data_IF_809394289952
#
_entry.id   IF_809394289952
#
_cell.length_a   1.000
_cell.length_b   1.000
_cell.length_c   1.000
_cell.angle_alpha   90.00
_cell.angle_beta   90.00
_cell.angle_gamma   90.00
#
_symmetry.space_group_name_H-M   'P 1'
#
loop_
_entity.id
_entity.type
_entity.pdbx_description
1 polymer ?
#
# COMPACT_ATOMS: atom_id res chain seq x y z
N UNK A 1 -7.16 1.96 -12.70
CA UNK A 1 -7.87 3.03 -12.40
C UNK A 1 -8.06 3.19 -11.14
N UNK A 2 -8.09 2.52 -10.16
CA UNK A 2 -7.94 2.77 -8.73
C UNK A 2 -6.64 3.75 -7.94
N UNK A 3 -5.44 3.37 -8.58
CA UNK A 3 -4.44 4.05 -7.58
C UNK A 3 -4.33 5.61 -8.38
N UNK A 4 -4.26 6.05 -9.30
CA UNK A 4 -4.72 7.14 -10.19
C UNK A 4 -5.99 7.85 -9.21
N UNK A 5 -6.76 7.38 -9.36
CA UNK A 5 -8.36 8.05 -8.42
C UNK A 5 -7.94 8.35 -7.37
N UNK A 6 -7.18 7.48 -6.59
CA UNK A 6 -6.58 7.25 -4.74
C UNK A 6 -5.75 8.66 -4.78
N UNK A 7 -4.34 8.60 -5.71
CA UNK A 7 -3.49 9.35 -5.70
C UNK A 7 -3.97 11.15 -5.94
N UNK A 8 -5.05 11.03 -6.76
CA UNK A 8 -5.43 12.52 -7.06
C UNK A 8 -6.25 12.96 -5.88
N UNK A 9 -7.43 12.36 -5.25
CA UNK A 9 -7.93 12.30 -3.88
C UNK A 9 -7.06 12.40 -2.80
N UNK A 10 -5.97 11.92 -2.48
CA UNK A 10 -5.06 11.98 -1.57
C UNK A 10 -4.17 13.63 -1.70
N UNK A 11 -3.71 13.86 -3.17
CA UNK A 11 -2.92 15.00 -3.40
C UNK A 11 -3.77 16.34 -2.91
N UNK A 12 -5.58 16.18 -3.68
CA UNK A 12 -6.35 17.43 -3.33
C UNK A 12 -6.34 17.52 -1.63
N UNK A 13 -6.21 16.41 -0.56
CA UNK A 13 -6.51 16.23 0.50
C UNK A 13 -5.46 17.56 0.80
N UNK A 14 -4.11 16.59 0.59
CA UNK A 14 -3.02 17.52 1.33
C UNK A 14 -3.10 18.59 0.95
N UNK A 15 -3.33 19.32 -0.38
CA UNK A 15 -3.20 20.96 -0.46
C UNK A 15 -3.94 21.40 0.30
N UNK A 16 -5.60 20.69 0.49
CA UNK A 16 -6.30 21.64 1.56
C UNK A 16 -5.77 21.55 3.43
N UNK A 17 -5.45 20.98 3.42
CA UNK A 17 -4.84 20.49 4.99
C UNK A 17 -3.46 21.31 5.08
N UNK A 18 -2.47 21.42 3.84
CA UNK A 18 -1.45 22.09 4.02
C UNK A 18 -1.33 23.11 3.43
N UNK A 19 -1.89 23.91 2.61
CA UNK A 19 -2.03 24.95 1.40
C UNK A 19 -0.93 24.36 -0.03
N UNK A 20 -1.54 24.85 -0.67
CA UNK A 20 -0.40 24.68 -2.08
C UNK A 20 0.93 24.38 -1.99
N UNK A 21 1.38 25.51 -1.40
CA UNK A 21 3.18 25.26 -0.82
C UNK A 21 3.72 24.02 -0.40
N UNK A 22 2.71 23.04 -0.20
CA UNK A 22 3.14 21.93 -0.03
C UNK A 22 3.94 20.80 -0.84
N UNK A 23 2.94 21.63 -1.76
CA UNK A 23 3.82 20.86 -3.16
C UNK A 23 5.28 21.36 -3.47
N UNK A 24 6.09 20.75 -3.67
CA UNK A 24 7.87 20.84 -4.03
C UNK A 24 7.64 21.00 -5.29
N UNK A 25 6.64 21.75 -5.66
CA UNK A 25 6.86 22.08 -7.43
C UNK A 25 6.96 24.03 -7.08
N UNK A 26 7.66 24.29 -7.29
CA UNK A 26 8.47 26.33 -7.97
C UNK A 26 7.16 26.37 -9.24
N UNK A 27 6.24 26.74 -8.75
CA UNK A 27 5.90 27.81 -10.31
C UNK A 27 6.51 29.00 -10.75
N UNK A 28 7.82 28.88 -11.29
CA UNK A 28 8.28 30.20 -11.66
C UNK A 28 7.41 30.59 -13.37
N UNK A 29 6.77 31.73 -12.92
CA UNK A 29 6.30 32.29 -13.91
C UNK A 29 7.34 33.43 -14.78
N UNK A 30 7.52 32.42 -16.15
CA UNK A 30 8.23 33.42 -17.03
C UNK A 30 7.29 34.54 -17.67
N UNK A 31 8.00 35.85 -18.17
CA UNK A 31 7.60 36.88 -19.14
C UNK A 31 6.10 36.55 -19.91
N UNK A 32 6.40 34.80 -20.71
CA UNK A 32 5.79 34.73 -21.54
C UNK A 32 4.69 33.48 -21.79
N UNK A 33 4.15 33.79 -20.37
CA UNK A 33 2.87 32.15 -20.63
C UNK A 33 3.39 31.17 -20.14
N UNK A 34 4.47 30.67 -20.15
CA UNK A 34 5.62 29.49 -19.78
C UNK A 34 5.93 29.02 -18.37
N UNK A 35 4.78 28.26 -17.75
CA UNK A 35 4.86 27.43 -17.02
C UNK A 35 6.01 26.47 -16.82
N UNK A 36 7.36 27.03 -15.86
CA UNK A 36 8.23 26.25 -15.48
C UNK A 36 8.16 24.90 -14.65
N UNK A 37 7.67 24.35 -14.43
CA UNK A 37 7.93 23.29 -13.23
C UNK A 37 9.46 23.05 -12.74
N UNK A 38 9.94 23.91 -11.89
CA UNK A 38 10.79 23.45 -10.74
C UNK A 38 10.85 22.28 -9.76
N UNK A 39 11.70 21.35 -9.99
CA UNK A 39 10.99 20.12 -8.67
C UNK A 39 12.77 20.22 -8.20
N UNK A 40 12.06 20.47 -6.32
CA UNK A 40 13.26 20.34 -5.43
C UNK A 40 13.16 19.00 -4.85
N UNK A 41 14.64 18.19 -5.90
CA UNK A 41 14.69 17.05 -5.72
C UNK A 41 15.29 16.41 -4.34
N UNK A 42 15.26 17.50 -3.28
CA UNK A 42 15.80 16.93 -2.32
C UNK A 42 14.70 17.11 -1.35
N UNK A 43 13.26 17.78 -1.74
CA UNK A 43 11.93 17.56 -0.81
C UNK A 43 11.33 16.80 -1.31
N UNK A 44 11.28 15.78 -2.84
CA UNK A 44 10.72 14.96 -3.33
C UNK A 44 11.47 13.61 -3.37
N UNK A 45 12.60 13.58 -3.31
CA UNK A 45 13.54 12.45 -3.65
C UNK A 45 13.43 11.50 -2.30
N UNK A 46 14.30 12.23 -1.10
CA UNK A 46 14.26 12.26 0.05
C UNK A 46 13.06 11.22 0.68
N UNK A 47 11.22 12.15 0.57
CA UNK A 47 10.55 11.62 1.17
C UNK A 47 10.08 10.56 0.50
N UNK A 48 9.92 10.60 -0.89
CA UNK A 48 9.52 9.34 -1.90
C UNK A 48 10.44 8.01 -1.40
N UNK A 49 11.32 8.47 -1.47
CA UNK A 49 12.68 7.21 -1.05
C UNK A 49 12.38 6.70 0.19
N UNK A 50 12.29 7.14 0.97
CA UNK A 50 11.78 6.54 2.36
C UNK A 50 10.18 6.38 2.34
N UNK A 51 9.35 6.75 2.21
CA UNK A 51 8.06 6.42 1.91
C UNK A 51 8.22 5.22 0.95
N UNK A 52 8.77 4.62 -0.04
CA UNK A 52 8.67 3.56 -0.75
C UNK A 52 9.17 2.69 -0.13
N UNK A 53 10.71 2.32 0.26
CA UNK A 53 11.35 1.90 1.25
C UNK A 53 10.28 1.27 2.63
N UNK A 54 9.78 2.09 3.54
CA UNK A 54 8.91 1.84 4.49
C UNK A 54 7.88 1.22 4.01
N UNK A 55 7.17 1.96 3.27
CA UNK A 55 5.75 1.35 2.60
C UNK A 55 5.92 -0.28 2.15
N UNK A 56 7.23 -0.15 1.50
CA UNK A 56 7.06 -2.33 1.05
C UNK A 56 7.51 -3.03 2.53
N UNK A 57 8.78 -2.51 2.82
CA UNK A 57 8.77 -3.01 4.70
C UNK A 57 7.25 -3.76 5.40
N UNK A 58 6.70 -2.02 5.81
CA UNK A 58 5.81 -2.71 6.62
C UNK A 58 4.00 -2.93 5.98
N UNK A 59 4.10 -2.91 4.70
CA UNK A 59 3.43 -3.38 4.48
C UNK A 59 2.94 -5.25 3.90
N UNK A 60 3.97 -5.76 3.68
CA UNK A 60 4.47 -6.95 3.99
C UNK A 60 4.37 -7.51 5.81
N UNK A 61 5.12 -6.93 6.87
CA UNK A 61 4.74 -7.05 7.93
C UNK A 61 3.66 -7.14 8.52
N UNK A 62 2.77 -6.07 7.97
CA UNK A 62 1.52 -6.27 8.62
C UNK A 62 0.14 -6.85 8.36
N UNK A 63 0.89 -8.05 6.69
CA UNK A 63 0.25 -9.02 6.56
C UNK A 63 0.50 -10.33 7.32
N UNK A 64 2.07 -10.43 7.50
CA UNK A 64 2.28 -11.00 8.49
C UNK A 64 2.09 -10.89 10.35
N UNK A 65 2.04 -10.34 10.71
CA UNK A 65 1.58 -9.59 11.89
C UNK A 65 -0.22 -10.42 12.14
N UNK A 66 -1.03 -9.77 10.89
CA UNK A 66 -2.39 -10.19 11.06
C UNK A 66 -2.40 -11.85 10.63
N UNK A 67 -1.45 -12.40 9.81
CA UNK A 67 -1.56 -13.87 9.97
C UNK A 67 -1.39 -14.57 11.31
N UNK A 68 0.23 -13.85 12.16
CA UNK A 68 0.52 -14.21 13.01
C UNK A 68 -0.71 -14.19 14.53
N UNK A 69 -0.98 -13.15 14.27
CA UNK A 69 -2.63 -13.20 15.27
C UNK A 69 -3.55 -14.48 15.16
N UNK A 70 -3.51 -14.86 13.86
CA UNK A 70 -4.38 -15.92 13.96
C UNK A 70 -3.93 -17.42 14.07
N UNK A 71 -2.42 -17.33 14.39
CA UNK A 71 -1.86 -18.09 14.60
C UNK A 71 -0.96 -19.25 13.87
N UNK A 72 -0.56 -18.57 12.82
CA UNK A 72 -0.06 -18.98 11.48
C UNK A 72 1.57 -18.81 11.78
N UNK A 73 2.25 -19.96 11.40
CA UNK A 73 3.65 -19.26 10.69
C UNK A 73 3.95 -19.12 9.77
N UNK A 74 4.61 -17.70 9.79
CA UNK A 74 4.86 -16.88 8.31
C UNK A 74 5.87 -16.80 7.94
N UNK A 75 5.99 -17.36 6.50
CA UNK A 75 7.64 -17.01 5.58
C UNK A 75 7.59 -15.67 5.29
N UNK A 76 8.78 -14.94 5.84
CA UNK A 76 8.95 -13.62 4.63
C UNK A 76 10.17 -13.87 3.51
N UNK A 77 10.38 -13.14 2.60
CA UNK A 77 11.11 -13.50 1.48
C UNK A 77 10.79 -11.97 0.39
N UNK A 78 11.65 -12.32 -0.67
CA UNK A 78 11.52 -11.91 -1.99
C UNK A 78 11.03 -12.67 -3.24
N UNK A 79 10.36 -12.41 -3.98
CA UNK A 79 10.35 -13.07 -5.10
C UNK A 79 10.44 -12.12 -6.48
N UNK A 80 11.85 -12.28 -6.64
CA UNK A 80 12.56 -11.48 -7.95
C UNK A 80 12.25 -10.95 -9.34
N UNK A 81 11.19 -12.47 -9.76
CA UNK A 81 10.55 -12.31 -10.84
C UNK A 81 9.40 -11.67 -11.14
N UNK A 82 8.97 -11.15 -9.77
CA UNK A 82 8.23 -10.09 -9.71
C UNK A 82 8.79 -8.30 -9.02
N UNK A 83 9.91 -8.57 -8.92
CA UNK A 83 10.66 -7.72 -7.95
C UNK A 83 9.11 -7.16 -6.08
N UNK A 84 8.69 -8.08 -6.40
CA UNK A 84 8.03 -7.98 -4.61
C UNK A 84 8.15 -9.09 -3.34
N UNK A 85 8.47 -8.17 -2.36
CA UNK A 85 8.68 -8.68 -1.47
C UNK A 85 7.18 -9.63 -0.72
N UNK A 86 6.81 -10.88 0.02
CA UNK A 86 5.82 -11.40 0.30
C UNK A 86 6.40 -11.81 1.75
N UNK A 87 4.83 -12.03 2.42
CA UNK A 87 4.57 -12.68 3.69
C UNK A 87 3.59 -14.09 2.90
N UNK A 88 3.90 -15.11 3.60
CA UNK A 88 3.05 -16.46 3.11
C UNK A 88 3.34 -17.21 4.16
N UNK A 89 1.71 -18.20 4.06
CA UNK A 89 1.57 -19.06 5.12
C UNK A 89 1.77 -20.27 4.25
N UNK A 90 2.71 -20.60 3.94
CA UNK A 90 3.16 -21.83 3.28
C UNK A 90 3.02 -23.12 4.09
N UNK A 91 2.19 -24.06 3.49
CA UNK A 91 1.73 -25.41 3.89
C UNK A 91 1.58 -25.76 5.07
N UNK A 92 0.18 -24.84 5.20
CA UNK A 92 -1.00 -24.31 6.27
C UNK A 92 -2.16 -24.40 5.68
N UNK A 93 -3.17 -25.06 5.96
CA UNK A 93 -4.39 -24.70 5.80
C UNK A 93 -4.72 -23.54 6.54
N UNK A 94 -5.35 -22.44 5.97
CA UNK A 94 -5.71 -20.84 6.23
C UNK A 94 -7.44 -20.71 5.88
N UNK A 95 -8.13 -19.90 6.56
CA UNK A 95 -9.45 -20.22 6.69
C UNK A 95 -9.45 -18.69 5.29
N UNK A 96 -10.36 -18.57 4.57
CA UNK A 96 -11.08 -17.72 3.45
C UNK A 96 -11.41 -16.61 4.37
N UNK A 97 -11.84 -16.60 5.27
CA UNK A 97 -11.98 -14.98 6.11
C UNK A 97 -11.08 -15.02 6.76
N UNK A 98 -10.12 -15.45 7.15
CA UNK A 98 -8.23 -15.10 7.84
C UNK A 98 -7.61 -14.13 6.75
N UNK A 99 -7.77 -14.85 5.29
CA UNK A 99 -6.78 -14.22 4.04
C UNK A 99 -7.67 -13.02 3.51
N UNK A 100 -8.72 -12.99 3.71
CA UNK A 100 -9.45 -11.43 3.12
C UNK A 100 -9.23 -10.16 4.33
N UNK A 101 -9.25 -10.73 5.51
CA UNK A 101 -8.52 -9.77 6.48
C UNK A 101 -7.33 -9.64 6.90
N UNK A 102 -6.31 -10.41 6.41
CA UNK A 102 -4.50 -10.48 6.21
C UNK A 102 -4.63 -9.21 4.60
N UNK A 103 -5.04 -9.66 3.50
CA UNK A 103 -5.20 -8.99 2.52
C UNK A 103 -5.49 -7.54 2.65
N UNK A 104 -6.77 -7.22 3.43
CA UNK A 104 -7.00 -6.15 3.71
C UNK A 104 -6.21 -5.19 4.42
N UNK A 105 -5.70 -5.13 5.07
CA UNK A 105 -5.04 -5.33 7.09
C UNK A 105 -3.78 -3.72 6.44
N UNK A 106 -2.83 -3.72 5.17
CA UNK A 106 -1.98 -3.24 5.15
C UNK A 106 -2.61 -1.96 4.47
N UNK A 107 -3.59 -2.05 3.42
CA UNK A 107 -4.71 -0.83 2.82
C UNK A 107 -5.48 0.14 3.94
N UNK A 108 -6.01 -1.03 4.97
CA UNK A 108 -6.68 -0.14 5.56
C UNK A 108 -5.56 0.71 7.37
N UNK A 109 -4.91 -0.42 7.28
CA UNK A 109 -4.08 0.51 8.47
C UNK A 109 -3.06 1.53 8.22
N UNK A 110 -2.65 1.26 6.71
CA UNK A 110 -1.27 2.13 6.58
C UNK A 110 -2.40 3.84 6.09
N UNK A 111 -3.77 3.44 5.56
CA UNK A 111 -4.92 4.81 5.17
C UNK A 111 -4.89 5.14 6.05
N UNK A 112 -5.08 4.79 7.05
CA UNK A 112 -5.60 5.86 8.44
C UNK A 112 -4.61 6.16 9.09
N UNK A 113 -3.51 5.23 9.55
CA UNK A 113 -2.22 6.29 9.68
C UNK A 113 -1.90 7.58 9.35
N UNK A 114 -1.34 7.06 8.11
CA UNK A 114 -1.24 8.19 6.71
C UNK A 114 -2.42 9.28 6.81
N UNK A 115 -3.47 9.22 6.32
CA UNK A 115 -4.32 10.51 6.85
C UNK A 115 -4.63 11.04 7.15
N UNK A 116 -4.14 10.87 8.73
CA UNK A 116 -3.96 11.29 9.90
C UNK A 116 -2.32 12.25 10.00
N UNK A 117 -1.25 11.59 9.13
CA UNK A 117 -0.21 12.47 9.26
C UNK A 117 -0.35 13.30 7.97
N UNK A 118 -1.49 13.60 7.14
CA UNK A 118 -1.28 14.25 5.91
C UNK A 118 -1.89 15.71 6.78
N UNK A 119 -2.09 15.55 8.32
CA UNK A 119 -3.05 16.75 8.90
C UNK A 119 -1.65 17.56 9.60
N UNK A 120 -0.69 16.53 9.76
CA UNK A 120 0.57 17.37 10.77
C UNK A 120 1.40 18.31 10.33
N UNK A 121 1.56 19.48 10.77
CA UNK A 121 1.48 20.67 10.13
C UNK A 121 3.45 20.94 9.73
N UNK A 122 3.84 19.92 9.48
CA UNK A 122 5.48 19.59 8.70
C UNK A 122 5.23 18.82 7.47
N UNK A 123 5.94 20.06 6.43
CA UNK A 123 5.42 19.45 4.96
C UNK A 123 6.01 18.34 4.61
N UNK A 124 7.33 17.64 5.28
CA UNK A 124 7.81 16.88 5.05
C UNK A 124 7.22 15.49 6.03
N UNK A 125 6.72 15.50 7.03
CA UNK A 125 6.00 14.62 7.22
C UNK A 125 4.78 14.57 6.62
N UNK A 126 4.19 15.50 6.10
CA UNK A 126 2.60 14.99 5.47
C UNK A 126 2.59 14.74 3.30
N UNK A 127 3.88 15.54 3.33
CA UNK A 127 4.23 14.96 1.33
C UNK A 127 5.01 13.50 1.67
N UNK A 128 5.53 12.41 3.30
CA UNK A 128 5.60 11.52 3.16
C UNK A 128 5.07 10.84 3.39
N UNK A 129 3.58 11.09 3.97
CA UNK A 129 2.65 10.46 4.05
C UNK A 129 1.82 10.02 3.04
N UNK A 130 1.80 11.16 1.89
CA UNK A 130 1.03 11.52 0.72
C UNK A 130 1.93 9.88 -0.06
N UNK A 131 2.96 9.96 -0.04
CA UNK A 131 4.01 8.83 -0.96
C UNK A 131 3.63 7.60 -0.36
N UNK A 132 3.29 7.31 0.99
CA UNK A 132 3.30 6.40 1.55
C UNK A 132 1.33 5.32 1.34
N UNK A 133 0.50 6.52 1.37
CA UNK A 133 -0.49 6.25 0.83
C UNK A 133 -0.51 6.06 -0.70
N UNK A 134 -0.19 7.06 -1.07
CA UNK A 134 -0.47 6.50 -3.04
C UNK A 134 0.35 4.85 -3.62
N UNK A 135 1.93 4.70 -2.30
CA UNK A 135 2.56 3.60 -2.71
C UNK A 135 1.87 2.21 -2.53
N UNK A 136 1.30 2.55 -0.93
CA UNK A 136 0.25 1.92 -0.31
C UNK A 136 -0.90 1.13 -1.45
N UNK A 137 -1.58 1.65 -1.92
CA UNK A 137 -2.82 1.67 -2.67
C UNK A 137 -2.16 0.98 -3.69
N UNK A 138 -1.30 1.45 -4.30
CA UNK A 138 -0.45 0.90 -5.76
C UNK A 138 -0.35 -0.58 -5.67
N UNK A 139 0.71 -0.63 -4.25
CA UNK A 139 0.97 -2.22 -3.37
C UNK A 139 -0.50 -2.90 -3.41
N UNK A 140 -0.79 -2.45 -3.38
CA UNK A 140 -2.39 -3.46 -2.56
C UNK A 140 -3.28 -3.66 -3.76
N UNK A 141 -3.07 -3.04 -4.82
CA UNK A 141 -4.04 -3.87 -6.02
C UNK A 141 -3.95 -5.43 -6.45
N UNK A 142 -2.91 -5.94 -6.19
CA UNK A 142 -2.56 -7.39 -6.10
C UNK A 142 -3.73 -7.67 -5.02
N UNK A 143 -3.68 -7.26 -3.65
CA UNK A 143 -4.56 -7.77 -2.42
C UNK A 143 -5.51 -7.96 -2.76
N UNK A 144 -6.58 -6.55 -2.89
CA UNK A 144 -7.67 -5.94 -3.46
C UNK A 144 -8.21 -7.31 -5.06
N UNK A 145 -7.45 -7.88 -5.63
CA UNK A 145 -7.97 -8.20 -6.59
C UNK A 145 -8.18 -9.77 -5.93
N UNK A 146 -7.37 -10.40 -5.11
CA UNK A 146 -7.53 -11.20 -4.63
C UNK A 146 -8.51 -11.07 -3.26
N UNK A 147 -8.77 -10.33 -2.79
CA UNK A 147 -9.74 -10.50 -1.68
C UNK A 147 -11.02 -10.31 -2.62
N UNK A 148 -11.58 -9.55 -3.65
CA UNK A 148 -12.65 -9.71 -4.93
C UNK A 148 -12.58 -11.00 -5.13
N UNK A 149 -11.69 -12.14 -5.13
CA UNK A 149 -11.45 -13.49 -6.19
C UNK A 149 -11.73 -13.82 -4.64
N UNK A 150 -11.24 -14.29 -3.82
CA UNK A 150 -11.88 -15.02 -2.37
C UNK A 150 -13.38 -14.68 -1.67
N UNK A 151 -13.50 -13.51 -1.98
CA UNK A 151 -15.00 -13.18 -1.17
C UNK A 151 -15.88 -14.10 -2.25
N UNK A 152 -15.73 -14.14 -3.45
CA UNK A 152 -16.83 -14.82 -4.17
C UNK A 152 -17.26 -16.82 -3.96
N UNK A 153 -15.86 -17.16 -2.97
CA UNK A 153 -15.57 -18.70 -2.80
C UNK A 153 -16.78 -18.54 -2.00
N UNK A 154 -17.67 -19.81 -1.75
CA UNK A 154 -18.38 -20.64 -0.53
C UNK A 154 -17.57 -20.02 1.14
N UNK A 155 -18.54 -19.91 1.60
CA UNK A 155 -18.08 -19.72 3.25
C UNK A 155 -17.52 -21.06 3.72
N UNK A 156 -16.52 -20.75 4.56
CA UNK A 156 -15.48 -22.16 5.16
C UNK A 156 -14.50 -22.52 3.53
N UNK A 157 -14.69 -21.96 2.78
CA UNK A 157 -13.41 -22.15 1.71
C UNK A 157 -11.59 -21.90 2.54
N UNK A 158 -11.07 -22.74 2.62
CA UNK A 158 -9.82 -23.29 2.69
C UNK A 158 -8.64 -23.11 1.43
N UNK A 159 -7.65 -22.27 1.85
CA UNK A 159 -6.51 -22.63 1.16
C UNK A 159 -5.51 -23.34 1.47
N UNK A 160 -4.32 -23.29 0.42
CA UNK A 160 -3.20 -24.26 1.10
C UNK A 160 -2.23 -23.91 0.13
N UNK A 161 -1.05 -23.59 0.62
CA UNK A 161 0.35 -22.35 -0.18
C UNK A 161 1.37 -23.41 -0.48
N UNK A 162 1.43 -23.94 -1.49
CA UNK A 162 2.37 -24.73 -1.99
C UNK A 162 3.82 -23.82 -1.94
N UNK A 163 3.56 -22.61 -2.61
CA UNK A 163 5.03 -21.91 -2.85
C UNK A 163 3.95 -20.51 -3.45
N UNK A 164 4.54 -19.53 -4.03
CA UNK A 164 4.29 -17.88 -4.27
C UNK A 164 3.40 -18.43 -5.29
N UNK A 165 3.71 -19.34 -6.21
CA UNK A 165 2.87 -19.52 -7.77
C UNK A 165 1.55 -20.31 -7.62
N UNK A 166 1.34 -21.18 -6.60
CA UNK A 166 0.65 -22.35 -6.20
C UNK A 166 0.15 -22.57 -5.12
N UNK A 167 -1.25 -21.98 -4.98
CA UNK A 167 -2.32 -22.62 -3.78
C UNK A 167 -3.18 -23.80 -4.36
N UNK A 168 -3.69 -24.49 -3.57
CA UNK A 168 -5.05 -25.21 -4.03
C UNK A 168 -5.74 -24.89 -2.45
N UNK A 169 -7.41 -24.68 -3.58
CA UNK A 169 -8.12 -24.22 -2.89
C UNK A 169 -9.35 -25.43 -2.20
N UNK A 170 -9.87 -25.35 -1.51
CA UNK A 170 -10.74 -26.42 -0.68
C UNK A 170 -11.96 -25.53 -0.76
N UNK A 171 -13.27 -26.20 -1.71
CA UNK A 171 -14.58 -25.29 -1.35
C UNK A 171 -15.56 -26.40 -0.36
N UNK A 172 -16.11 -26.10 0.59
CA UNK A 172 -17.37 -27.03 1.14
C UNK A 172 -18.18 -27.68 -0.16
N UNK A 173 -18.83 -28.75 0.24
CA UNK A 173 -19.65 -29.14 -0.28
C UNK A 173 -21.26 -28.40 -0.22
#
# INVERSE_FOLDING_TARGET
MLTIVSTVIYGWLLIQLQGPEVLPIVFESGAEEELTIAFNLGEVAIPFLFAFLTTVVVHELLHGVVYQWYGYEVSYGVYWRMGAMYAAVFHQFHSREETLRVGIAPLVILTVICLLLLAVPYPVIATTAFFVLALNTAGSVGDVYAIWRFYRMPPKTLFYDINIGHMYVFEPE
#
